data_IF_672893861727
#
_entry.id   IF_672893861727
#
_cell.length_a   1.000
_cell.length_b   1.000
_cell.length_c   1.000
_cell.angle_alpha   90.00
_cell.angle_beta   90.00
_cell.angle_gamma   90.00
#
_symmetry.space_group_name_H-M   'P 1'
#
loop_
_entity.id
_entity.type
_entity.pdbx_description
1 polymer ?
#
# COMPACT_ATOMS: atom_id res chain seq x y z
N UNK A 1 18.18 62.48 -36.69
CA UNK A 1 17.95 61.14 -37.19
C UNK A 1 18.94 60.79 -36.70
N UNK A 2 18.94 59.49 -36.38
CA UNK A 2 17.52 58.08 -36.02
C UNK A 2 18.41 57.01 -34.86
N UNK A 3 17.87 57.25 -33.80
CA UNK A 3 18.41 56.10 -32.84
C UNK A 3 16.77 55.30 -32.25
N UNK A 4 16.17 55.44 -33.48
CA UNK A 4 14.84 54.58 -32.39
C UNK A 4 14.72 52.76 -33.06
N UNK A 5 15.13 52.47 -33.61
CA UNK A 5 15.02 50.95 -34.05
C UNK A 5 15.46 50.03 -32.72
N UNK A 6 16.71 50.36 -32.62
CA UNK A 6 17.17 49.88 -31.36
C UNK A 6 16.69 49.12 -29.73
N UNK A 7 16.46 50.81 -29.87
CA UNK A 7 15.27 50.51 -27.79
C UNK A 7 14.21 49.67 -27.88
N UNK A 8 13.47 49.60 -29.36
CA UNK A 8 12.30 49.21 -29.06
C UNK A 8 13.05 46.94 -29.58
N UNK A 9 13.81 47.18 -30.27
CA UNK A 9 14.08 45.38 -29.91
C UNK A 9 14.39 45.05 -28.71
N UNK A 10 15.45 45.88 -28.19
CA UNK A 10 15.79 45.71 -26.88
C UNK A 10 14.39 45.17 -25.51
N UNK A 11 13.84 45.72 -25.74
CA UNK A 11 12.50 46.06 -24.93
C UNK A 11 11.81 44.84 -25.41
N UNK A 12 11.65 44.48 -26.34
CA UNK A 12 10.86 43.65 -27.06
C UNK A 12 11.62 42.05 -26.49
N UNK A 13 12.77 41.33 -26.63
CA UNK A 13 13.46 40.84 -26.29
C UNK A 13 13.53 40.18 -24.46
N UNK A 14 13.78 41.47 -23.92
CA UNK A 14 13.38 41.84 -22.26
C UNK A 14 12.45 40.88 -21.92
N UNK A 15 10.72 41.21 -22.91
CA UNK A 15 9.77 40.94 -22.99
C UNK A 15 9.74 39.42 -23.00
N UNK A 16 10.24 38.98 -23.93
CA UNK A 16 10.21 37.89 -24.22
C UNK A 16 10.99 36.53 -22.88
N UNK A 17 11.96 37.00 -22.49
CA UNK A 17 13.01 36.94 -21.08
C UNK A 17 11.61 36.74 -20.44
N UNK A 18 11.23 37.81 -19.98
CA UNK A 18 10.33 37.86 -18.78
C UNK A 18 9.05 37.17 -18.64
N UNK A 19 8.49 36.45 -19.82
CA UNK A 19 7.73 35.92 -20.35
C UNK A 19 7.64 34.28 -20.30
N UNK A 20 9.17 33.82 -20.62
CA UNK A 20 9.64 32.85 -20.33
C UNK A 20 10.02 32.37 -18.86
N UNK A 21 10.68 33.01 -17.96
CA UNK A 21 10.59 33.33 -16.88
C UNK A 21 9.52 33.16 -16.14
N UNK A 22 8.55 33.40 -16.63
CA UNK A 22 6.52 33.46 -16.03
C UNK A 22 6.25 32.47 -15.96
N UNK A 23 6.77 31.46 -17.28
CA UNK A 23 6.05 30.27 -17.48
C UNK A 23 7.06 29.20 -16.83
N UNK A 24 8.65 29.23 -16.99
CA UNK A 24 9.10 28.80 -16.21
C UNK A 24 8.94 28.28 -14.92
N UNK A 25 8.75 29.70 -13.87
CA UNK A 25 8.03 29.79 -12.41
C UNK A 25 6.89 28.94 -12.52
N UNK A 26 5.80 28.94 -13.67
CA UNK A 26 4.72 28.46 -13.29
C UNK A 26 4.43 27.07 -13.66
N UNK A 27 5.53 26.27 -14.76
CA UNK A 27 5.80 25.02 -14.58
C UNK A 27 6.59 24.32 -13.33
N UNK A 28 7.29 24.87 -12.94
CA UNK A 28 7.87 24.73 -11.60
C UNK A 28 6.90 24.56 -10.49
N UNK A 29 6.06 25.65 -10.69
CA UNK A 29 5.16 25.66 -9.55
C UNK A 29 3.80 24.39 -9.66
N UNK A 30 3.72 24.34 -11.29
CA UNK A 30 2.78 23.44 -11.79
C UNK A 30 3.58 21.82 -10.87
N UNK A 31 4.86 21.87 -11.25
CA UNK A 31 5.73 20.28 -11.15
C UNK A 31 6.02 20.13 -9.13
N UNK A 32 5.96 21.46 -8.89
CA UNK A 32 5.41 21.76 -7.25
C UNK A 32 4.28 21.21 -6.72
N UNK A 33 3.08 21.66 -7.35
CA UNK A 33 1.79 21.08 -6.98
C UNK A 33 1.32 19.74 -7.29
N UNK A 34 2.23 18.89 -8.48
CA UNK A 34 2.37 17.45 -8.38
C UNK A 34 3.05 16.83 -7.41
N UNK A 35 3.82 17.41 -6.27
CA UNK A 35 4.46 17.09 -5.60
C UNK A 35 3.48 16.23 -4.09
N UNK A 36 2.17 16.66 -4.12
CA UNK A 36 1.20 16.67 -2.97
C UNK A 36 1.41 14.75 -3.07
N UNK A 37 1.48 14.26 -2.07
CA UNK A 37 1.44 12.71 -1.93
C UNK A 37 -0.14 12.65 -2.10
N UNK A 38 -0.56 11.75 -2.67
CA UNK A 38 -1.83 11.28 -2.49
C UNK A 38 -2.08 10.48 -1.21
N UNK A 39 -2.34 10.31 -0.61
CA UNK A 39 -2.66 9.19 0.88
C UNK A 39 -3.14 8.07 0.12
N UNK A 40 -2.10 6.92 -0.06
CA UNK A 40 -2.81 5.63 -0.16
C UNK A 40 -4.29 5.65 0.44
N UNK A 41 -5.58 5.34 -0.05
CA UNK A 41 -6.54 5.14 0.88
C UNK A 41 -6.89 3.81 1.49
N UNK A 42 -6.03 4.11 3.03
CA UNK A 42 -6.13 2.88 4.06
C UNK A 42 -7.84 3.96 5.17
N UNK A 43 -8.27 4.49 4.76
CA UNK A 43 -9.84 5.02 5.49
C UNK A 43 -9.01 6.79 6.04
N UNK A 44 -9.70 7.78 5.43
CA UNK A 44 -9.51 9.58 6.05
C UNK A 44 -10.85 9.75 6.44
N UNK A 45 -11.27 10.18 7.01
CA UNK A 45 -12.37 11.57 7.75
C UNK A 45 -11.34 11.96 9.05
N UNK A 46 -11.18 13.23 8.37
CA UNK A 46 -10.77 14.26 9.73
C UNK A 46 -10.97 15.90 8.60
N UNK A 47 -11.50 16.82 9.71
CA UNK A 47 -12.14 17.99 9.06
C UNK A 47 -13.69 18.57 9.19
N UNK A 48 -13.15 19.38 11.32
CA UNK A 48 -14.07 19.64 11.68
C UNK A 48 -15.10 20.28 11.37
N UNK A 49 -16.43 20.53 11.63
CA UNK A 49 -17.15 21.46 12.32
C UNK A 49 -18.28 20.71 13.46
N UNK A 50 -18.00 20.80 14.73
CA UNK A 50 -18.77 20.30 15.92
C UNK A 50 -20.18 20.16 15.84
N UNK A 51 -20.55 19.20 15.46
CA UNK A 51 -21.99 18.55 16.05
C UNK A 51 -22.15 17.69 17.01
N UNK A 52 -22.55 17.62 18.04
CA UNK A 52 -23.10 16.74 19.01
C UNK A 52 -23.74 15.59 18.22
N UNK A 53 -22.38 14.44 18.08
CA UNK A 53 -23.89 12.97 17.43
C UNK A 53 -23.43 12.14 18.67
N UNK A 54 -24.42 11.09 18.71
CA UNK A 54 -24.38 9.94 19.50
C UNK A 54 -23.11 9.20 19.67
N UNK A 55 -22.76 9.12 21.09
CA UNK A 55 -21.83 7.92 21.13
C UNK A 55 -22.37 6.90 20.44
N UNK A 56 -21.70 6.39 19.36
CA UNK A 56 -21.51 4.99 18.90
C UNK A 56 -20.91 3.83 19.82
N UNK A 57 -21.42 3.16 20.53
CA UNK A 57 -20.38 2.00 20.78
C UNK A 57 -19.40 1.89 19.74
N UNK A 58 -17.94 1.41 20.83
CA UNK A 58 -16.77 0.38 19.87
C UNK A 58 -17.54 -0.62 19.09
N UNK A 59 -18.06 -0.53 18.10
CA UNK A 59 -18.83 -2.10 17.24
C UNK A 59 -17.10 -2.69 16.31
N UNK A 60 -17.03 -3.71 17.38
CA UNK A 60 -15.36 -4.62 17.14
C UNK A 60 -16.01 -5.45 15.71
N UNK A 61 -15.21 -5.29 14.70
CA UNK A 61 -15.22 -5.33 13.63
C UNK A 61 -14.66 -6.89 13.17
N UNK A 62 -16.18 -7.77 13.14
CA UNK A 62 -15.41 -9.33 12.98
C UNK A 62 -16.32 -9.55 11.45
N UNK A 63 -15.63 -10.86 11.28
CA UNK A 63 -15.99 -11.81 9.86
C UNK A 63 -16.47 -12.76 11.00
N UNK A 64 -18.27 -13.06 10.22
CA UNK A 64 -19.09 -13.87 10.87
C UNK A 64 -19.19 -14.95 9.72
N UNK A 65 -18.07 -16.36 9.53
CA UNK A 65 -18.15 -17.14 8.80
C UNK A 65 -19.80 -17.85 8.43
N UNK A 66 -20.18 -17.04 7.88
CA UNK A 66 -22.12 -17.97 7.26
C UNK A 66 -22.27 -18.38 6.19
N UNK A 67 -21.53 -19.69 5.76
CA UNK A 67 -20.88 -20.77 4.82
C UNK A 67 -20.36 -19.84 4.12
N UNK A 68 -20.45 -19.75 2.61
CA UNK A 68 -19.49 -19.51 1.75
C UNK A 68 -19.11 -18.17 1.51
N UNK A 69 -19.69 -17.50 2.60
CA UNK A 69 -19.47 -15.70 2.56
C UNK A 69 -19.08 -15.17 3.81
N UNK A 70 -18.65 -14.18 3.77
CA UNK A 70 -17.46 -13.03 4.34
C UNK A 70 -18.59 -12.33 4.94
N UNK A 71 -19.11 -11.69 5.96
CA UNK A 71 -19.85 -10.46 6.43
C UNK A 71 -18.35 -9.54 6.43
N UNK A 72 -18.56 -8.16 5.61
CA UNK A 72 -17.58 -6.85 5.86
C UNK A 72 -18.63 -5.85 6.19
N UNK A 73 -18.22 -5.56 6.89
CA UNK A 73 -18.65 -3.88 6.87
C UNK A 73 -18.30 -2.62 5.99
N UNK A 74 -18.89 -2.57 5.45
CA UNK A 74 -18.91 -1.06 4.40
C UNK A 74 -19.32 0.18 4.44
N UNK A 75 -18.33 1.18 4.26
CA UNK A 75 -19.22 2.56 5.25
C UNK A 75 -20.01 3.35 4.10
N UNK A 76 -19.88 2.77 3.03
CA UNK A 76 -21.56 3.17 2.09
C UNK A 76 -22.20 2.25 1.91
N UNK A 77 -22.22 0.75 1.91
CA UNK A 77 -23.27 -0.07 1.53
C UNK A 77 -23.44 -0.02 3.23
N UNK A 78 -23.03 -0.41 3.88
CA UNK A 78 -23.22 -1.13 5.38
C UNK A 78 -22.79 -2.19 4.96
N UNK A 79 -23.87 -3.58 5.73
CA UNK A 79 -23.52 -4.84 5.90
C UNK A 79 -23.32 -5.27 4.36
N UNK A 80 -21.90 -5.82 3.87
CA UNK A 80 -22.02 -6.34 2.57
C UNK A 80 -21.50 -8.37 2.82
N UNK A 81 -22.00 -8.61 2.03
CA UNK A 81 -21.44 -10.61 2.17
C UNK A 81 -20.23 -10.68 0.43
N UNK A 82 -19.17 -10.87 0.95
CA UNK A 82 -18.38 -11.11 -0.24
C UNK A 82 -17.69 -12.69 -0.14
N UNK A 83 -18.00 -13.54 -1.34
CA UNK A 83 -17.90 -14.73 -1.45
C UNK A 83 -16.14 -14.88 -0.69
N UNK A 84 -16.25 -16.11 0.04
CA UNK A 84 -14.55 -16.72 0.18
C UNK A 84 -14.68 -17.53 -0.86
N UNK A 85 -13.17 -17.38 -0.97
CA UNK A 85 -12.45 -18.09 -1.90
C UNK A 85 -11.61 -18.87 -1.57
N UNK A 86 -12.18 -20.55 -1.49
CA UNK A 86 -11.62 -21.13 -0.89
C UNK A 86 -10.44 -21.81 -1.48
N UNK A 87 -9.73 -21.73 -2.10
CA UNK A 87 -8.54 -22.42 -2.84
C UNK A 87 -7.72 -20.38 -2.55
N UNK A 88 -8.21 -19.65 -1.73
CA UNK A 88 -7.27 -18.72 -1.17
C UNK A 88 -6.25 -18.83 -0.18
N UNK A 89 -5.70 -18.94 1.14
CA UNK A 89 -5.03 -19.28 1.64
C UNK A 89 -5.91 -17.98 2.98
N UNK A 90 -6.06 -18.56 4.29
CA UNK A 90 -6.80 -17.76 5.00
C UNK A 90 -5.62 -17.33 6.07
N UNK A 91 -5.88 -16.41 6.51
CA UNK A 91 -4.68 -15.31 7.76
C UNK A 91 -4.60 -16.31 8.62
N UNK A 92 -3.43 -17.24 8.92
CA UNK A 92 -3.07 -17.53 10.62
C UNK A 92 -2.51 -16.82 11.89
N UNK A 93 -2.82 -15.37 11.37
CA UNK A 93 -2.24 -14.51 12.63
C UNK A 93 -2.80 -14.39 13.37
N UNK A 94 -2.37 -14.70 14.77
CA UNK A 94 -3.06 -14.06 16.11
C UNK A 94 -2.60 -12.84 16.91
N UNK A 95 -3.55 -12.04 16.53
CA UNK A 95 -3.61 -10.47 16.28
C UNK A 95 -3.34 -10.37 17.93
N UNK A 96 -3.57 -11.46 19.13
CA UNK A 96 -3.29 -10.81 20.69
C UNK A 96 -1.54 -11.31 20.96
N UNK A 97 -0.99 -11.72 19.54
CA UNK A 97 0.48 -11.65 19.68
C UNK A 97 1.32 -9.94 19.37
N UNK A 98 -0.24 -9.28 18.80
CA UNK A 98 0.52 -7.99 18.53
C UNK A 98 0.60 -7.06 19.91
N UNK A 99 1.63 -6.45 19.98
CA UNK A 99 2.23 -5.38 21.39
C UNK A 99 2.28 -4.15 20.91
N UNK A 100 1.91 -3.13 21.20
CA UNK A 100 2.52 -1.78 21.38
C UNK A 100 3.41 -1.60 22.15
N UNK A 101 5.02 -0.87 21.59
CA UNK A 101 6.33 -0.68 22.14
C UNK A 101 6.56 0.79 21.63
N UNK A 102 6.93 1.46 22.36
CA UNK A 102 7.73 2.83 22.28
C UNK A 102 6.68 3.74 20.78
N UNK A 103 5.54 3.70 20.60
CA UNK A 103 4.41 3.95 19.78
C UNK A 103 4.96 3.34 18.43
N UNK A 104 5.81 1.87 18.47
CA UNK A 104 5.54 0.89 17.23
C UNK A 104 4.66 0.04 17.37
N UNK A 105 4.07 -0.87 16.69
CA UNK A 105 3.60 -2.18 16.87
C UNK A 105 4.84 -3.51 16.87
N UNK A 106 4.71 -4.52 17.44
CA UNK A 106 5.41 -5.32 17.57
C UNK A 106 4.92 -7.07 17.50
N UNK A 107 5.14 -7.59 17.16
CA UNK A 107 4.49 -9.22 16.50
C UNK A 107 5.80 -10.10 17.58
N UNK A 108 4.76 -10.47 18.76
CA UNK A 108 5.47 -11.73 19.45
C UNK A 108 5.05 -12.76 20.06
N UNK A 109 5.49 -14.01 19.47
CA UNK A 109 4.61 -15.37 19.84
C UNK A 109 5.89 -15.65 21.08
N UNK A 110 5.36 -15.72 22.23
CA UNK A 110 5.64 -15.94 23.87
C UNK A 110 6.68 -14.85 23.83
N UNK A 111 7.81 -15.15 23.93
CA UNK A 111 9.54 -14.57 24.73
C UNK A 111 10.02 -14.06 22.85
N UNK A 112 9.58 -14.48 21.24
CA UNK A 112 10.21 -14.52 20.33
C UNK A 112 9.60 -13.32 19.54
N UNK A 113 10.52 -12.01 19.02
CA UNK A 113 9.76 -11.32 18.27
C UNK A 113 9.83 -12.36 16.81
N UNK A 114 8.69 -12.53 15.73
CA UNK A 114 8.46 -13.04 14.89
C UNK A 114 7.83 -12.24 13.62
N UNK A 115 7.88 -11.44 13.82
CA UNK A 115 7.93 -10.33 12.40
C UNK A 115 8.89 -9.46 12.78
N UNK A 116 9.74 -8.95 11.70
CA UNK A 116 10.60 -7.63 11.66
C UNK A 116 9.92 -6.41 11.44
N UNK A 117 10.13 -5.24 11.83
CA UNK A 117 9.97 -4.00 11.62
C UNK A 117 10.12 -3.65 10.61
N UNK A 118 9.82 -2.72 9.86
CA UNK A 118 10.25 -1.78 8.74
C UNK A 118 9.75 -0.55 8.49
N UNK A 119 10.21 0.22 7.43
CA UNK A 119 9.18 1.04 6.73
C UNK A 119 9.40 1.21 5.25
N UNK A 120 8.65 1.79 4.46
CA UNK A 120 8.40 2.32 3.46
C UNK A 120 8.48 3.81 2.87
N UNK A 121 9.35 3.88 1.91
CA UNK A 121 9.86 5.43 1.65
C UNK A 121 10.26 5.59 -0.41
N UNK A 122 9.94 6.66 0.08
CA UNK A 122 10.42 7.44 -2.00
C UNK A 122 10.99 8.80 -1.68
N UNK A 123 11.11 8.96 -3.04
CA UNK A 123 11.51 10.48 -2.65
C UNK A 123 10.69 11.83 -1.70
N UNK A 124 9.91 11.52 -1.38
CA UNK A 124 8.85 12.16 -0.47
C UNK A 124 9.78 12.41 0.69
N UNK A 125 10.96 11.84 1.53
CA UNK A 125 11.34 11.83 2.55
C UNK A 125 12.29 12.43 2.76
N UNK A 126 12.57 12.99 1.33
CA UNK A 126 14.27 13.73 1.44
C UNK A 126 15.45 12.98 2.08
N UNK A 127 16.01 13.80 3.10
CA UNK A 127 17.67 13.57 3.28
C UNK A 127 17.27 12.46 4.87
N UNK A 128 17.56 11.43 5.05
CA UNK A 128 17.38 10.20 5.81
C UNK A 128 19.13 10.09 6.70
N UNK A 129 18.80 10.05 7.95
CA UNK A 129 19.85 9.73 8.61
C UNK A 129 19.58 7.85 9.07
N UNK A 130 20.07 7.46 7.79
CA UNK A 130 20.11 5.51 8.11
C UNK A 130 20.88 4.81 9.16
N UNK A 131 21.47 5.68 9.67
CA UNK A 131 22.48 5.29 11.03
C UNK A 131 21.25 5.23 12.33
N UNK A 132 20.32 6.37 11.97
CA UNK A 132 19.54 6.67 13.23
C UNK A 132 18.15 5.66 13.02
N UNK A 133 17.99 5.75 11.84
CA UNK A 133 16.69 4.59 11.42
C UNK A 133 17.41 3.21 11.93
N UNK A 134 18.47 2.56 11.80
CA UNK A 134 19.12 1.07 11.89
C UNK A 134 18.96 1.27 13.40
N UNK A 135 19.41 2.18 14.46
CA UNK A 135 19.76 2.26 15.70
C UNK A 135 18.29 2.32 16.29
N UNK A 136 16.94 3.09 15.64
CA UNK A 136 15.62 2.52 16.40
C UNK A 136 15.07 1.36 15.96
N UNK A 137 15.96 0.58 15.43
CA UNK A 137 15.17 -0.55 15.68
C UNK A 137 14.46 -1.40 14.49
N UNK A 138 14.96 -0.33 13.55
CA UNK A 138 13.97 -0.67 11.92
C UNK A 138 15.40 -1.99 11.25
N UNK A 139 14.47 -2.53 10.76
CA UNK A 139 15.04 -4.08 10.40
C UNK A 139 15.32 -3.76 9.05
N UNK A 140 14.23 -3.60 7.64
CA UNK A 140 14.20 -3.29 6.46
C UNK A 140 13.34 -2.24 6.13
N UNK A 141 13.75 -1.54 4.73
CA UNK A 141 12.75 -0.95 4.05
C UNK A 141 12.35 -1.15 2.54
N UNK A 142 11.51 -0.73 2.34
CA UNK A 142 10.95 -0.54 1.05
C UNK A 142 11.04 0.41 0.32
N UNK A 143 11.98 0.61 -0.73
CA UNK A 143 12.13 1.97 -1.43
C UNK A 143 11.21 1.85 -2.84
N UNK A 144 10.82 3.13 -3.15
CA UNK A 144 10.02 3.43 -4.34
C UNK A 144 10.87 3.54 -6.04
N UNK A 145 11.03 2.14 -6.24
CA UNK A 145 11.96 2.57 -7.81
C UNK A 145 11.53 3.31 -8.62
N UNK A 146 10.05 3.73 -9.17
CA UNK A 146 9.34 4.71 -9.63
C UNK A 146 8.05 4.58 -9.57
N UNK A 147 7.30 5.34 -10.44
CA UNK A 147 5.99 5.49 -10.58
C UNK A 147 5.66 5.45 -12.05
N UNK A 148 4.40 5.34 -12.31
CA UNK A 148 3.80 5.61 -13.34
C UNK A 148 2.50 6.84 -12.93
N UNK A 149 2.55 7.62 -13.60
CA UNK A 149 1.60 8.80 -13.37
C UNK A 149 -0.50 8.13 -14.04
N UNK A 150 -0.91 8.65 -12.36
CA UNK A 150 -1.80 8.67 -13.10
C UNK A 150 -3.02 9.24 -14.03
N UNK A 151 -2.27 10.60 -14.28
CA UNK A 151 -3.38 11.32 -15.36
C UNK A 151 -2.83 10.97 -16.50
N UNK A 152 -1.42 11.29 -16.67
CA UNK A 152 -0.89 11.36 -18.05
C UNK A 152 0.11 9.98 -18.40
N UNK A 153 -0.15 9.05 -17.42
CA UNK A 153 0.32 7.54 -17.89
C UNK A 153 2.04 7.61 -17.93
N UNK A 154 2.64 8.80 -17.17
CA UNK A 154 3.96 8.59 -17.89
C UNK A 154 4.90 8.01 -17.22
N UNK A 155 5.71 6.71 -17.21
CA UNK A 155 6.73 6.58 -16.63
C UNK A 155 7.77 7.43 -15.85
N UNK A 156 7.94 7.32 -14.59
CA UNK A 156 8.92 7.94 -14.05
C UNK A 156 9.72 7.09 -12.94
N UNK A 157 11.44 7.24 -13.46
CA UNK A 157 12.17 6.70 -11.70
C UNK A 157 12.08 7.47 -10.73
N UNK A 158 12.08 7.19 -9.65
CA UNK A 158 12.18 7.69 -8.60
C UNK A 158 14.23 8.45 -8.39
N UNK A 159 14.21 9.48 -8.33
CA UNK A 159 15.62 9.89 -8.30
C UNK A 159 16.35 9.64 -7.15
N UNK A 160 15.94 9.60 -5.75
CA UNK A 160 16.56 8.85 -4.30
C UNK A 160 16.81 6.98 -4.39
N UNK A 161 16.01 6.70 -5.02
CA UNK A 161 16.13 5.44 -5.16
C UNK A 161 17.41 4.52 -4.93
N UNK A 162 18.63 4.56 -5.53
CA UNK A 162 19.58 3.84 -5.47
C UNK A 162 20.45 4.37 -4.85
N UNK A 163 20.07 5.70 -4.24
CA UNK A 163 21.01 6.32 -2.77
C UNK A 163 20.26 5.85 -1.54
N UNK A 164 18.84 6.13 -1.38
CA UNK A 164 18.37 5.14 -0.68
C UNK A 164 18.99 3.38 -0.59
N UNK A 165 18.71 2.70 -1.25
CA UNK A 165 19.14 1.42 -1.42
C UNK A 165 20.61 1.40 -0.71
N UNK A 166 21.37 2.13 -1.49
CA UNK A 166 22.74 2.41 -1.07
C UNK A 166 23.43 2.50 0.46
N UNK A 167 22.54 3.78 0.57
CA UNK A 167 22.72 4.53 2.31
C UNK A 167 22.19 3.17 3.33
N UNK A 168 21.09 2.62 3.05
CA UNK A 168 20.15 1.85 3.83
C UNK A 168 21.24 0.60 4.23
N UNK A 169 21.31 -0.28 2.88
CA UNK A 169 22.42 -1.03 3.05
C UNK A 169 23.43 -1.28 4.06
N UNK A 170 23.86 0.33 3.62
CA UNK A 170 25.35 0.79 4.63
C UNK A 170 25.34 0.63 5.89
N UNK A 171 23.86 1.07 6.18
CA UNK A 171 23.70 1.08 7.46
C UNK A 171 23.12 -0.04 8.36
N UNK A 172 23.50 -1.52 7.62
CA UNK A 172 23.10 -2.67 7.43
C UNK A 172 21.03 -2.95 7.79
N UNK A 173 20.35 -2.31 7.42
CA UNK A 173 19.47 -2.59 6.76
C UNK A 173 19.11 -3.77 5.40
N UNK A 174 18.16 -4.73 5.87
CA UNK A 174 18.02 -5.28 4.22
C UNK A 174 16.56 -4.52 3.51
N UNK A 175 17.02 -4.45 2.26
CA UNK A 175 15.94 -3.36 1.41
C UNK A 175 15.35 -4.39 0.10
N UNK A 176 13.89 -3.74 0.21
CA UNK A 176 12.98 -4.15 -0.92
C UNK A 176 12.54 -3.53 -1.86
N UNK A 177 12.35 -2.98 -2.70
CA UNK A 177 12.15 -2.63 -3.90
C UNK A 177 10.34 -2.18 -4.10
N UNK A 178 9.91 -1.16 -4.31
CA UNK A 178 8.22 -1.21 -5.05
C UNK A 178 8.32 -0.26 -5.84
N UNK A 179 6.94 -0.12 -6.87
CA UNK A 179 6.38 0.60 -8.51
C UNK A 179 5.48 0.59 -7.87
N UNK A 180 5.29 2.37 -7.89
CA UNK A 180 3.58 2.79 -7.75
C UNK A 180 3.21 2.79 -9.26
N UNK A 181 2.61 1.77 -9.81
CA UNK A 181 1.89 1.61 -10.82
C UNK A 181 0.30 2.26 -10.91
N UNK A 182 0.74 3.09 -11.87
CA UNK A 182 -1.19 3.50 -13.22
C UNK A 182 -0.92 3.08 -14.32
N UNK A 183 -0.83 1.55 -14.25
CA UNK A 183 -0.85 0.82 -15.87
C UNK A 183 -1.98 0.24 -15.76
N UNK A 184 -2.57 0.10 -16.55
CA UNK A 184 -4.28 -0.14 -17.87
C UNK A 184 -4.04 -1.50 -18.38
N UNK A 185 -2.83 -1.53 -19.06
CA UNK A 185 -2.49 -2.84 -19.60
C UNK A 185 -1.31 -4.07 -19.19
N UNK A 186 -1.27 -5.14 -19.69
CA UNK A 186 0.03 -5.74 -19.58
C UNK A 186 1.22 -5.53 -19.69
N UNK A 187 1.17 -4.85 -21.32
CA UNK A 187 2.50 -4.21 -21.92
C UNK A 187 2.80 -2.90 -20.81
N UNK A 188 2.26 -2.14 -20.30
CA UNK A 188 2.67 -1.31 -19.29
C UNK A 188 3.34 -1.89 -18.49
N UNK A 189 2.59 -3.11 -17.42
CA UNK A 189 2.89 -3.50 -16.18
C UNK A 189 4.21 -4.15 -16.71
N UNK A 190 4.72 -4.50 -17.53
CA UNK A 190 5.79 -5.15 -17.91
C UNK A 190 7.02 -4.11 -17.88
N UNK A 191 6.53 -3.37 -18.55
CA UNK A 191 7.28 -1.73 -18.80
C UNK A 191 7.86 -1.50 -17.49
N UNK A 192 7.17 -1.64 -16.63
CA UNK A 192 7.33 -0.90 -14.91
C UNK A 192 7.94 -2.01 -14.46
N UNK A 193 8.11 -3.39 -14.31
CA UNK A 193 8.88 -4.57 -13.66
C UNK A 193 10.07 -4.38 -14.37
N UNK A 194 10.20 -4.29 -15.88
CA UNK A 194 11.25 -4.06 -16.51
C UNK A 194 12.07 -2.33 -15.80
N UNK A 195 11.29 -1.23 -15.76
CA UNK A 195 12.17 0.26 -15.14
C UNK A 195 12.29 -0.33 -13.44
N UNK A 196 12.16 -1.34 -12.60
CA UNK A 196 12.64 -1.48 -11.37
C UNK A 196 14.04 -2.44 -11.50
N UNK A 197 13.68 -3.49 -12.46
CA UNK A 197 14.65 -4.28 -12.98
C UNK A 197 15.73 -3.88 -13.29
N UNK A 198 16.01 -2.41 -14.17
CA UNK A 198 16.97 -1.60 -14.59
C UNK A 198 17.78 -0.48 -13.53
N UNK A 199 16.39 -0.71 -12.50
CA UNK A 199 16.65 0.31 -11.33
C UNK A 199 17.70 -0.65 -10.42
N UNK A 200 17.41 -1.72 -10.14
CA UNK A 200 18.18 -2.62 -8.95
C UNK A 200 19.01 -3.05 -9.42
N UNK A 201 19.31 -2.90 -10.87
CA UNK A 201 20.70 -3.89 -11.48
C UNK A 201 22.15 -3.30 -10.61
N UNK A 202 22.99 -4.57 -10.29
CA UNK A 202 23.85 -4.31 -9.75
C UNK A 202 24.01 -4.53 -8.13
N UNK A 203 22.89 -3.90 -7.52
CA UNK A 203 22.52 -4.14 -5.67
C UNK A 203 22.03 -5.04 -5.58
N UNK A 204 22.25 -5.81 -3.95
CA UNK A 204 22.50 -6.70 -3.44
C UNK A 204 20.62 -6.65 -2.98
N UNK A 205 19.63 -7.04 -3.70
CA UNK A 205 18.50 -7.14 -2.64
C UNK A 205 18.16 -8.23 -2.07
N UNK A 206 17.51 -7.71 -0.91
CA UNK A 206 17.56 -9.02 0.33
C UNK A 206 15.98 -9.31 0.18
N UNK A 207 15.06 -8.65 -0.36
CA UNK A 207 13.81 -7.88 0.10
C UNK A 207 12.96 -8.36 -1.41
N UNK A 208 11.36 -8.05 -1.56
CA UNK A 208 10.81 -8.27 -2.33
C UNK A 208 10.79 -7.20 -3.48
N UNK A 209 10.93 -7.32 -4.47
CA UNK A 209 10.37 -6.42 -5.72
C UNK A 209 7.96 -6.71 -6.17
N UNK A 210 7.95 -5.03 -5.68
CA UNK A 210 6.45 -5.00 -5.15
C UNK A 210 5.41 -4.66 -6.25
N UNK A 211 4.75 -4.92 -6.85
CA UNK A 211 3.92 -4.12 -7.64
C UNK A 211 2.65 -3.50 -6.60
N UNK A 212 2.90 -2.55 -6.82
CA UNK A 212 1.93 -1.21 -5.60
C UNK A 212 1.03 -0.68 -6.86
N UNK A 213 -0.06 -1.26 -7.32
CA UNK A 213 -1.13 -0.63 -8.27
C UNK A 213 -2.45 0.10 -7.52
N UNK A 214 -2.71 1.25 -7.75
CA UNK A 214 -3.51 1.80 -6.61
C UNK A 214 -4.71 2.71 -7.05
N UNK A 215 -6.15 2.28 -6.91
CA UNK A 215 -7.04 3.25 -6.67
C UNK A 215 -6.78 4.68 -6.65
N UNK A 216 -6.51 5.62 -7.22
CA UNK A 216 -6.72 7.05 -6.61
C UNK A 216 -8.21 7.27 -6.54
N UNK A 217 -8.12 7.73 -4.87
CA UNK A 217 -9.49 8.26 -4.57
C UNK A 217 -9.40 9.80 -4.81
N UNK A 218 -10.62 10.62 -4.94
CA UNK A 218 -11.08 11.69 -4.62
C UNK A 218 -10.68 12.58 -6.43
N UNK A 219 -9.96 11.71 -6.75
CA UNK A 219 -9.75 12.44 -8.39
C UNK A 219 -9.89 11.24 -9.00
N UNK A 220 -9.99 11.92 -10.48
CA UNK A 220 -10.07 10.53 -12.00
C UNK A 220 -8.59 10.14 -12.30
N UNK A 221 -8.35 9.15 -12.25
CA UNK A 221 -7.46 8.53 -12.61
C UNK A 221 -7.72 7.27 -13.63
N UNK A 222 -6.92 7.06 -14.79
CA UNK A 222 -6.48 5.91 -15.48
C UNK A 222 -7.21 4.84 -15.18
N UNK A 223 -6.60 4.23 -14.38
CA UNK A 223 -7.07 2.94 -13.38
C UNK A 223 -8.12 2.97 -13.09
N UNK A 224 -9.20 4.11 -13.15
CA UNK A 224 -10.72 3.82 -12.81
C UNK A 224 -11.38 3.04 -13.38
N UNK A 225 -11.21 2.67 -14.79
CA UNK A 225 -12.07 2.10 -15.83
C UNK A 225 -10.90 0.41 -15.95
N UNK A 226 -9.99 0.18 -15.25
CA UNK A 226 -9.37 -1.53 -15.09
C UNK A 226 -10.22 -2.16 -14.59
N UNK A 227 -10.55 -3.46 -15.40
CA UNK A 227 -11.52 -4.34 -14.39
C UNK A 227 -10.82 -4.99 -14.19
N UNK A 228 -11.57 -5.95 -13.75
CA UNK A 228 -10.71 -7.14 -12.05
C UNK A 228 -10.01 -7.93 -13.04
N UNK A 229 -10.10 -8.58 -14.43
CA UNK A 229 -9.90 -9.45 -14.85
C UNK A 229 -8.22 -8.78 -15.70
N UNK A 230 -8.31 -7.41 -15.63
CA UNK A 230 -7.09 -7.02 -16.21
C UNK A 230 -6.40 -6.58 -15.32
N UNK A 231 -6.63 -6.29 -13.76
CA UNK A 231 -6.00 -5.95 -12.64
C UNK A 231 -4.96 -7.03 -12.66
N UNK A 232 -5.99 -8.53 -12.94
CA UNK A 232 -4.93 -9.50 -12.53
C UNK A 232 -3.85 -10.33 -13.49
N UNK A 233 -4.42 -9.67 -14.60
CA UNK A 233 -3.11 -10.20 -16.02
C UNK A 233 -1.93 -9.33 -15.36
N UNK A 234 -2.67 -8.18 -15.16
CA UNK A 234 -1.24 -6.86 -14.75
C UNK A 234 -0.44 -7.63 -13.75
N UNK A 235 -0.72 -7.96 -12.58
CA UNK A 235 -0.54 -8.37 -11.39
C UNK A 235 0.64 -9.85 -11.74
N UNK A 236 -0.07 -10.55 -12.27
CA UNK A 236 0.82 -11.82 -12.95
C UNK A 236 1.70 -11.21 -13.80
N UNK A 237 1.24 -10.71 -14.83
CA UNK A 237 2.60 -10.31 -15.75
C UNK A 237 3.83 -9.40 -15.09
N UNK A 238 3.59 -8.45 -14.01
CA UNK A 238 4.88 -8.17 -13.47
C UNK A 238 5.42 -8.70 -12.41
N UNK A 239 4.81 -10.06 -11.61
CA UNK A 239 5.33 -11.14 -10.70
C UNK A 239 5.95 -11.95 -11.17
N UNK A 240 5.55 -12.23 -12.65
CA UNK A 240 6.30 -13.54 -13.06
C UNK A 240 7.90 -12.91 -13.87
N UNK A 241 7.67 -11.33 -14.41
CA UNK A 241 8.47 -10.71 -14.48
C UNK A 241 9.67 -10.58 -14.26
N UNK A 242 9.61 -10.35 -12.69
CA UNK A 242 10.44 -9.90 -11.37
C UNK A 242 11.19 -11.51 -11.00
N UNK A 243 10.19 -12.41 -11.10
CA UNK A 243 10.52 -13.57 -10.94
C UNK A 243 11.53 -14.39 -11.89
N UNK A 244 11.02 -14.26 -13.28
CA UNK A 244 11.97 -14.41 -14.58
C UNK A 244 13.29 -14.06 -14.18
N UNK A 245 13.78 -12.46 -13.58
CA UNK A 245 14.96 -12.37 -13.29
C UNK A 245 15.62 -12.47 -11.90
N UNK A 246 15.16 -13.77 -11.50
CA UNK A 246 15.69 -14.23 -10.15
C UNK A 246 15.30 -13.36 -8.71
N UNK A 247 14.48 -12.32 -8.86
CA UNK A 247 13.87 -12.17 -7.38
C UNK A 247 12.57 -12.65 -7.25
N UNK A 248 12.22 -11.78 -6.01
CA UNK A 248 10.95 -13.00 -5.15
C UNK A 248 9.88 -11.06 -5.14
N UNK A 249 8.67 -11.74 -6.05
CA UNK A 249 8.05 -10.95 -6.70
C UNK A 249 6.60 -11.00 -5.35
N UNK A 250 6.09 -9.52 -5.00
CA UNK A 250 5.42 -9.17 -4.33
C UNK A 250 3.98 -8.41 -5.13
N UNK A 251 2.71 -8.33 -3.94
CA UNK A 251 1.71 -7.61 -4.62
C UNK A 251 1.24 -6.55 -3.57
N UNK A 252 1.03 -5.18 -3.79
CA UNK A 252 0.70 -4.58 -2.81
C UNK A 252 -0.41 -4.22 -2.95
N UNK A 253 -1.28 -3.92 -1.79
CA UNK A 253 -3.33 -3.40 -1.95
C UNK A 253 -3.51 -3.05 -0.43
N UNK A 254 -4.14 -1.79 -0.48
CA UNK A 254 -4.95 -1.67 0.44
C UNK A 254 -6.60 -2.78 0.84
N UNK A 255 -6.53 -2.85 1.63
CA UNK A 255 -7.74 -3.74 2.15
C UNK A 255 -8.99 -3.81 1.01
N UNK A 256 -9.64 -2.65 1.05
CA UNK A 256 -10.69 -2.50 0.19
C UNK A 256 -10.50 -2.98 -1.13
N UNK A 257 -9.57 -2.94 -2.09
CA UNK A 257 -9.30 -2.98 -3.10
C UNK A 257 -8.61 -4.40 -3.24
N UNK A 258 -8.26 -5.40 -2.34
CA UNK A 258 -7.68 -6.12 -2.42
C UNK A 258 -9.14 -7.34 -2.46
N UNK A 259 -10.16 -7.22 -1.34
CA UNK A 259 -11.47 -7.76 -1.58
C UNK A 259 -12.29 -7.35 -2.32
N UNK A 260 -12.58 -5.87 -3.24
CA UNK A 260 -13.66 -5.87 -4.00
C UNK A 260 -12.98 -6.12 -5.75
N UNK A 261 -11.74 -5.89 -5.83
CA UNK A 261 -11.54 -5.58 -7.05
C UNK A 261 -10.07 -6.74 -7.65
N UNK A 262 -9.41 -7.23 -6.52
CA UNK A 262 -7.99 -8.27 -6.80
C UNK A 262 -9.27 -9.39 -7.09
N UNK A 263 -8.38 -10.21 -8.15
CA UNK A 263 -8.84 -11.51 -8.42
C UNK A 263 -8.21 -12.70 -7.55
N UNK A 264 -8.14 -12.58 -6.26
CA UNK A 264 -7.03 -13.47 -5.54
C UNK A 264 -6.61 -14.35 -5.69
N UNK A 265 -7.65 -15.73 -6.06
CA UNK A 265 -7.40 -16.99 -6.43
C UNK A 265 -6.28 -17.02 -7.87
N UNK A 266 -6.41 -15.86 -8.43
CA UNK A 266 -5.28 -15.81 -9.66
C UNK A 266 -3.40 -15.16 -9.10
N UNK A 267 -3.74 -14.45 -8.30
CA UNK A 267 -2.80 -13.89 -7.70
C UNK A 267 -2.32 -14.78 -6.36
N UNK A 268 -3.01 -15.34 -5.56
CA UNK A 268 -2.49 -16.04 -4.27
C UNK A 268 -1.23 -16.98 -4.33
N UNK A 269 -0.83 -17.17 -5.33
CA UNK A 269 0.57 -17.58 -5.71
C UNK A 269 1.85 -16.79 -5.35
N UNK A 270 1.82 -15.59 -4.92
CA UNK A 270 2.30 -14.15 -4.56
C UNK A 270 2.17 -14.10 -3.62
N UNK A 271 3.51 -13.79 -2.26
CA UNK A 271 3.46 -13.22 -1.16
C UNK A 271 2.94 -11.47 -1.78
N UNK A 272 1.45 -11.18 -0.34
CA UNK A 272 0.93 -9.93 -0.18
C UNK A 272 1.30 -9.06 0.83
N UNK A 273 1.67 -7.90 0.12
CA UNK A 273 1.34 -6.56 1.41
C UNK A 273 0.45 -6.07 1.38
N UNK A 274 -0.04 -6.37 2.49
CA UNK A 274 -1.26 -5.55 3.08
C UNK A 274 -1.17 -4.09 3.69
N UNK A 275 -1.91 -3.32 2.82
CA UNK A 275 -2.60 -1.61 4.04
C UNK A 275 -3.64 -1.84 4.46
N UNK A 276 -3.82 -2.11 6.18
CA UNK A 276 -4.78 -1.76 6.70
C UNK A 276 -4.00 -1.16 7.79
N UNK A 277 -4.41 0.51 8.17
CA UNK A 277 -4.07 1.31 8.82
C UNK A 277 -4.96 0.70 10.29
N UNK A 278 -4.77 0.96 11.34
CA UNK A 278 -5.31 0.68 13.19
C UNK A 278 -4.10 -0.26 13.69
N UNK A 279 -4.32 -0.73 14.52
CA UNK A 279 -4.04 -1.67 15.82
C UNK A 279 -4.32 -3.33 15.74
N UNK A 280 -4.41 -3.50 14.73
CA UNK A 280 -5.17 -5.24 14.42
C UNK A 280 -5.64 -5.12 12.72
N UNK A 281 -4.71 -5.88 12.15
CA UNK A 281 -5.27 -6.30 10.55
C UNK A 281 -7.10 -7.10 10.94
N UNK A 282 -7.61 -6.71 9.85
CA UNK A 282 -9.05 -7.54 10.20
C UNK A 282 -8.79 -8.29 8.62
N UNK A 283 -7.82 -7.89 7.57
CA UNK A 283 -8.23 -8.92 6.02
C UNK A 283 -8.30 -10.28 6.75
N UNK A 284 -9.24 -11.21 5.85
CA UNK A 284 -9.23 -12.22 6.46
C UNK A 284 -8.58 -13.33 5.80
N UNK A 285 -7.42 -13.09 4.19
CA UNK A 285 -6.74 -13.83 3.31
C UNK A 285 -5.68 -13.74 4.08
N UNK A 286 -4.56 -14.53 3.75
CA UNK A 286 -3.08 -14.72 4.57
C UNK A 286 -2.25 -13.34 3.69
N UNK A 287 -1.26 -12.52 4.21
CA UNK A 287 -0.48 -12.05 3.83
C UNK A 287 1.06 -12.02 4.40
N UNK A 288 2.25 -11.43 3.98
CA UNK A 288 3.83 -11.57 4.28
C UNK A 288 3.78 -10.30 5.09
N UNK A 289 3.14 -8.94 4.72
CA UNK A 289 3.48 -8.10 4.85
C UNK A 289 2.63 -7.38 5.66
N UNK A 290 2.60 -6.30 6.48
CA UNK A 290 1.06 -5.40 6.73
C UNK A 290 1.94 -4.19 7.02
N UNK A 291 1.23 -3.47 6.04
CA UNK A 291 1.16 -1.43 6.37
C UNK A 291 0.25 -0.96 7.14
N UNK A 292 1.15 -0.60 8.49
CA UNK A 292 -0.48 -0.56 9.77
C UNK A 292 -0.30 0.53 10.10
N UNK A 293 0.14 1.76 9.27
CA UNK A 293 -0.12 3.24 9.31
C UNK A 293 1.31 3.96 8.42
N UNK A 294 0.79 5.06 8.32
CA UNK A 294 0.85 6.03 7.15
C UNK A 294 1.51 7.41 8.47
N UNK A 295 1.22 7.47 9.25
CA UNK A 295 1.84 8.84 10.60
C UNK A 295 2.70 8.47 11.30
N UNK A 296 3.86 7.24 10.75
CA UNK A 296 4.80 6.56 11.87
C UNK A 296 5.57 7.64 12.19
N UNK A 297 6.54 7.78 13.16
CA UNK A 297 7.79 8.59 13.49
C UNK A 297 8.70 7.68 13.52
N UNK A 298 10.07 8.39 13.16
CA UNK A 298 11.35 7.12 12.47
C UNK A 298 12.65 8.26 13.04
N UNK A 299 13.39 7.91 14.55
CA UNK A 299 14.54 8.91 14.64
C UNK A 299 15.67 8.90 12.62
N UNK A 300 15.84 9.90 12.45
CA UNK A 300 16.26 10.07 11.16
C UNK A 300 15.60 10.48 9.81
N UNK A 301 14.32 10.49 9.98
CA UNK A 301 13.29 10.78 9.16
C UNK A 301 12.59 11.95 9.70
N UNK A 302 12.67 12.60 9.17
CA UNK A 302 12.09 14.14 9.07
C UNK A 302 10.24 14.22 8.89
N UNK A 303 9.53 14.33 9.38
CA UNK A 303 8.09 13.81 8.88
C UNK A 303 7.33 12.73 9.16
N UNK A 304 6.67 12.48 8.44
CA UNK A 304 5.72 11.16 8.64
C UNK A 304 6.15 10.20 8.17
N UNK A 305 6.60 8.86 8.43
CA UNK A 305 6.54 7.30 7.30
C UNK A 305 5.98 6.01 7.76
N UNK A 306 5.29 5.78 6.63
CA UNK A 306 4.98 4.15 6.72
C UNK A 306 5.28 3.12 7.67
N UNK A 307 4.91 2.91 8.43
CA UNK A 307 5.14 1.51 9.02
C UNK A 307 4.77 0.16 8.38
N UNK A 308 6.19 -1.00 8.60
CA UNK A 308 5.58 -2.07 8.33
C UNK A 308 5.73 -3.10 9.41
N UNK A 309 4.97 -4.42 9.61
CA UNK A 309 5.47 -5.52 10.13
C UNK A 309 5.43 -6.51 9.01
N UNK A 310 6.54 -7.31 9.18
CA UNK A 310 6.86 -8.27 8.08
C UNK A 310 7.21 -10.00 8.61
N UNK A 311 6.41 -10.59 8.43
CA UNK A 311 6.00 -11.48 8.90
C UNK A 311 7.07 -12.69 7.94
N UNK A 312 7.87 -12.43 7.48
CA UNK A 312 8.43 -13.25 6.88
C UNK A 312 10.10 -12.79 6.44
N UNK A 313 10.93 -13.50 6.93
CA UNK A 313 12.26 -12.91 7.20
C UNK A 313 12.81 -13.49 5.31
N UNK A 314 13.16 -12.27 4.52
CA UNK A 314 13.64 -13.25 3.22
C UNK A 314 15.15 -13.09 3.47
N UNK A 315 15.58 -12.02 3.89
CA UNK A 315 17.27 -12.14 3.68
C UNK A 315 17.55 -13.93 4.13
N UNK A 316 17.26 -13.95 5.34
CA UNK A 316 17.39 -15.17 5.99
C UNK A 316 17.20 -16.73 5.09
N UNK A 317 16.06 -16.72 4.27
CA UNK A 317 15.22 -17.85 3.91
C UNK A 317 14.45 -18.02 5.12
N UNK A 318 13.88 -17.24 5.40
CA UNK A 318 12.88 -17.70 6.71
C UNK A 318 11.56 -18.36 6.50
N UNK A 319 11.13 -19.27 6.74
CA UNK A 319 9.84 -20.01 6.57
C UNK A 319 8.54 -18.71 7.52
N UNK A 320 7.71 -18.95 7.07
CA UNK A 320 6.54 -18.11 8.02
C UNK A 320 6.28 -19.19 8.92
N UNK A 321 6.04 -18.21 10.21
CA UNK A 321 5.79 -18.62 11.00
C UNK A 321 4.68 -19.60 10.63
N UNK A 322 4.42 -20.95 10.88
CA UNK A 322 3.55 -21.98 11.12
C UNK A 322 2.81 -22.21 11.87
N UNK A 323 1.82 -21.58 11.81
CA UNK A 323 0.52 -21.40 13.13
C UNK A 323 -0.29 -22.80 12.74
N UNK A 324 -0.61 -23.24 13.49
CA UNK A 324 -1.74 -24.79 13.55
C UNK A 324 -2.75 -23.92 12.95
N UNK A 325 -3.70 -23.81 12.10
CA UNK A 325 -4.86 -23.75 11.32
C UNK A 325 -6.18 -23.84 12.64
N UNK A 326 -6.42 -22.94 12.94
CA UNK A 326 -7.58 -22.98 13.99
C UNK A 326 -8.70 -22.98 13.26
N UNK A 327 -9.51 -23.62 12.61
CA UNK A 327 -10.98 -23.44 11.92
C UNK A 327 -11.87 -22.45 12.73
N UNK A 328 -12.65 -21.83 12.15
CA UNK A 328 -13.88 -20.75 12.51
C UNK A 328 -14.16 -21.67 13.70
N UNK A 329 -14.49 -21.66 14.89
CA UNK A 329 -15.18 -22.54 15.72
C UNK A 329 -17.28 -22.42 15.40
N UNK A 330 -17.75 -23.39 15.36
CA UNK A 330 -19.28 -23.46 14.21
C UNK A 330 -19.87 -22.38 14.77
N UNK A 331 -20.73 -21.58 14.02
CA UNK A 331 -21.52 -20.54 14.62
C UNK A 331 -22.48 -21.08 15.47
N UNK A 332 -22.95 -20.21 16.14
CA UNK A 332 -24.27 -20.65 17.10
C UNK A 332 -25.30 -21.17 16.53
N UNK A 333 -25.68 -22.40 16.49
CA UNK A 333 -26.96 -22.81 15.63
C UNK A 333 -28.19 -22.13 15.82
N UNK A 334 -29.02 -21.73 14.81
CA UNK A 334 -29.95 -20.61 14.76
C UNK A 334 -30.65 -21.33 15.98
N UNK A 335 -31.39 -20.21 16.26
CA UNK A 335 -32.50 -19.75 17.22
C UNK A 335 -33.85 -20.88 16.64
N UNK A 336 -34.06 -21.82 17.21
CA UNK A 336 -35.28 -22.35 17.00
C UNK A 336 -36.03 -21.77 16.75
N UNK A 337 -37.13 -21.12 15.70
CA UNK A 337 -37.79 -20.39 15.23
C UNK A 337 -38.82 -21.49 16.23
N UNK A 338 -39.49 -20.90 17.26
CA UNK A 338 -40.59 -20.70 17.96
C UNK A 338 -42.40 -20.59 16.85
N UNK A 339 -42.63 -21.85 16.38
CA UNK A 339 -43.73 -21.81 15.92
C UNK A 339 -45.07 -20.83 17.03
N UNK A 340 -45.32 -20.08 16.33
CA UNK A 340 -46.55 -18.91 16.76
C UNK A 340 -47.70 -19.89 16.61
N UNK A 341 -48.20 -20.67 17.63
CA UNK A 341 -49.71 -20.80 17.46
C UNK A 341 -50.54 -19.77 17.72
N UNK A 342 -50.99 -20.16 15.86
CA UNK A 342 -52.47 -19.18 16.21
C UNK A 342 -53.70 -19.86 16.66
N UNK A 343 -53.95 -19.24 17.54
CA UNK A 343 -55.26 -19.62 17.86
C UNK A 343 -56.61 -18.48 16.65
N UNK A 344 -57.45 -20.25 16.44
CA UNK A 344 -58.38 -19.78 16.00
C UNK A 344 -59.35 -19.17 16.56
N UNK A 345 -60.45 -18.39 16.01
CA UNK A 345 -61.50 -17.85 16.87
C UNK A 345 -62.38 -19.00 16.64
N UNK A 346 -63.17 -19.22 18.17
CA UNK A 346 -64.32 -19.57 17.89
C UNK A 346 -65.44 -18.92 17.30
N UNK A 347 -66.78 -19.60 17.14
CA UNK A 347 -67.61 -19.82 16.69
C UNK A 347 -68.62 -18.80 17.25
#
# INVERSE_FOLDING_TARGET
MEQKPYKIAVIAEAAVIFILLVIGAFLIRALHNSREAVPASADMYDGGEVRVRPYIEKEETFYQYVGKKILQHDSTLGEIFIPVYADVPVSTFDTSCLIEQNGRLEYKEGDKLTALTGIDISGHQGDIDWVKVKESGISFAMVRAGFRTYGGGILTLDEYFRDNIIAAQSAGLETGAYFFSQATTVDEAIEEADAVLDSVAGLDMTYPIVYDWEMILDDNARTDTVSVEMLADMCVAFCERIKAAGYTPMIYQNKSTAMKKLDLPRVAQYDFWLAEYGDEPSYYYDYAMWQYTSDGSVPGIEGRVDLNLCFKDYANGGARPSLPYIPPTEPPTEPETEESHEEKPEE
#
